data_IF_538781604763
#
_entry.id   IF_538781604763
#
_cell.length_a   1.000
_cell.length_b   1.000
_cell.length_c   1.000
_cell.angle_alpha   90.00
_cell.angle_beta   90.00
_cell.angle_gamma   90.00
#
_symmetry.space_group_name_H-M   'P 1'
#
loop_
_entity.id
_entity.type
_entity.pdbx_description
1 polymer ?
#
# COMPACT_ATOMS: atom_id res chain seq x y z
N UNK A 1 6.57 -6.43 23.51
CA UNK A 1 5.91 -6.06 22.83
C UNK A 1 6.29 -5.15 21.24
N UNK A 2 6.39 -5.75 20.45
CA UNK A 2 6.80 -4.91 19.26
C UNK A 2 6.01 -4.08 18.69
N UNK A 3 5.82 -2.88 19.05
CA UNK A 3 5.12 -1.41 19.12
C UNK A 3 4.31 -1.73 17.43
N UNK A 4 3.14 -2.07 17.66
CA UNK A 4 2.74 -2.03 15.43
C UNK A 4 2.72 -0.48 15.13
N UNK A 5 3.63 -0.29 14.17
CA UNK A 5 3.79 0.97 13.46
C UNK A 5 2.65 2.03 13.36
N UNK A 6 1.13 1.39 13.11
CA UNK A 6 -0.02 1.91 13.30
C UNK A 6 -0.41 2.48 14.64
N UNK A 7 0.05 1.91 15.53
CA UNK A 7 -0.52 2.54 16.87
C UNK A 7 0.44 3.56 16.75
N UNK A 8 1.34 4.58 16.13
CA UNK A 8 1.70 6.02 16.56
C UNK A 8 0.74 6.86 16.23
N UNK A 9 -0.07 6.63 15.17
CA UNK A 9 -1.45 6.98 14.76
C UNK A 9 -3.00 6.98 14.99
N UNK A 10 -2.98 5.59 15.68
CA UNK A 10 -4.81 5.12 15.48
C UNK A 10 -4.27 4.11 16.77
N UNK A 11 -5.32 3.65 16.88
CA UNK A 11 -5.96 2.59 18.39
C UNK A 11 -6.72 1.38 17.26
N UNK A 12 -6.41 0.11 17.51
CA UNK A 12 -7.38 -1.13 16.88
C UNK A 12 -8.85 -0.81 17.01
N UNK A 13 -9.59 -1.30 16.20
CA UNK A 13 -11.08 -0.99 16.73
C UNK A 13 -11.36 -2.08 17.29
N UNK A 14 -12.37 -2.34 18.20
CA UNK A 14 -12.74 -3.75 19.21
C UNK A 14 -12.96 -5.05 18.21
N UNK A 15 -12.84 -5.91 18.23
CA UNK A 15 -12.59 -6.92 17.50
C UNK A 15 -14.14 -7.61 17.11
N UNK A 16 -15.13 -7.09 18.12
CA UNK A 16 -16.42 -7.54 17.60
C UNK A 16 -17.18 -6.47 17.27
N UNK A 17 -16.44 -5.27 16.39
CA UNK A 17 -17.28 -4.37 15.45
C UNK A 17 -16.05 -4.79 14.22
N UNK A 18 -14.58 -5.41 14.42
CA UNK A 18 -14.03 -5.22 13.16
C UNK A 18 -15.05 -6.22 11.83
N UNK A 19 -15.80 -7.21 12.28
CA UNK A 19 -16.17 -8.08 11.15
C UNK A 19 -17.35 -7.18 10.43
N UNK A 20 -18.19 -6.67 11.06
CA UNK A 20 -19.08 -5.45 10.47
C UNK A 20 -19.12 -4.32 9.72
N UNK A 21 -17.88 -3.86 10.07
CA UNK A 21 -17.22 -2.78 9.76
C UNK A 21 -16.39 -3.12 8.39
N UNK A 22 -15.72 -4.62 8.44
CA UNK A 22 -15.14 -4.44 7.04
C UNK A 22 -16.17 -5.14 5.96
N UNK A 23 -17.63 -5.76 6.35
CA UNK A 23 -18.72 -6.36 5.87
C UNK A 23 -19.05 -4.85 4.72
N UNK A 24 -19.50 -3.94 5.59
CA UNK A 24 -19.96 -3.04 5.58
C UNK A 24 -19.38 -1.90 4.29
N UNK A 25 -17.67 -1.55 4.48
CA UNK A 25 -16.71 -1.30 3.55
C UNK A 25 -16.85 -2.50 1.85
N UNK A 26 -16.33 -3.69 2.36
CA UNK A 26 -16.59 -4.21 1.20
C UNK A 26 -17.71 -4.43 0.45
N UNK A 27 -19.14 -4.06 0.86
CA UNK A 27 -20.26 -4.38 0.32
C UNK A 27 -19.87 -3.22 -0.56
N UNK A 28 -19.29 -1.85 0.16
CA UNK A 28 -20.05 -0.77 -0.77
C UNK A 28 -18.59 -0.39 -1.78
N UNK A 29 -17.64 -1.45 -1.83
CA UNK A 29 -16.85 -1.36 -3.05
C UNK A 29 -17.00 -2.78 -4.04
N UNK A 30 -17.97 -3.49 -3.29
CA UNK A 30 -18.29 -4.74 -4.30
C UNK A 30 -17.00 -5.40 -4.01
N UNK A 31 -16.50 -5.96 -3.35
CA UNK A 31 -15.23 -6.81 -2.67
C UNK A 31 -15.78 -7.84 -2.16
N UNK A 32 -16.29 -9.12 -3.56
CA UNK A 32 -17.07 -10.81 -3.47
C UNK A 32 -15.81 -11.07 -2.23
N UNK A 33 -14.60 -11.13 -2.03
CA UNK A 33 -13.98 -12.25 -1.85
C UNK A 33 -13.86 -12.12 -0.25
N UNK A 34 -14.19 -10.49 0.64
CA UNK A 34 -13.76 -10.23 2.09
C UNK A 34 -12.36 -10.17 2.17
N UNK A 35 -11.11 -10.45 1.04
CA UNK A 35 -9.85 -10.42 1.32
C UNK A 35 -10.04 -8.98 1.41
N UNK A 36 -8.25 -8.29 1.83
CA UNK A 36 -8.12 -7.44 1.52
C UNK A 36 -8.24 -6.61 -0.29
N UNK A 37 -8.93 -5.25 -0.25
CA UNK A 37 -8.75 -4.73 -1.34
C UNK A 37 -8.10 -3.97 -2.38
N UNK A 38 -6.63 -4.80 -1.39
CA UNK A 38 -6.15 -3.93 -2.00
C UNK A 38 -5.12 -4.64 -3.23
N UNK A 39 -4.29 -4.02 -4.48
CA UNK A 39 -4.14 -4.92 -5.95
C UNK A 39 -2.53 -5.48 -5.16
N UNK A 40 -2.09 -6.61 -5.11
CA UNK A 40 -1.10 -7.50 -4.67
C UNK A 40 0.38 -7.34 -6.03
N UNK A 41 1.07 -6.92 -6.03
CA UNK A 41 2.60 -7.08 -7.38
C UNK A 41 2.82 -8.15 -7.50
N UNK A 42 3.02 -8.80 -9.04
CA UNK A 42 3.77 -10.00 -9.07
C UNK A 42 5.33 -9.63 -9.33
N UNK A 43 6.28 -10.45 -9.32
CA UNK A 43 7.78 -10.07 -8.88
C UNK A 43 7.89 -9.49 -10.44
N UNK A 44 8.20 -8.68 -11.08
CA UNK A 44 9.23 -8.11 -12.26
C UNK A 44 10.12 -9.10 -12.97
N UNK A 45 9.86 -10.18 -14.16
CA UNK A 45 10.34 -11.26 -14.80
C UNK A 45 10.95 -10.53 -15.91
N UNK A 46 12.02 -11.31 -16.49
CA UNK A 46 12.78 -11.48 -18.13
C UNK A 46 11.52 -10.95 -18.68
N UNK A 47 10.59 -11.90 -19.10
CA UNK A 47 9.29 -11.70 -19.93
C UNK A 47 8.44 -10.81 -19.86
N UNK A 48 8.43 -9.98 -18.66
CA UNK A 48 7.52 -8.52 -18.48
C UNK A 48 8.00 -7.90 -18.56
N UNK A 49 9.19 -7.86 -19.48
CA UNK A 49 9.82 -6.60 -20.06
C UNK A 49 9.24 -5.80 -21.34
N UNK A 50 8.55 -6.88 -22.05
CA UNK A 50 7.88 -6.67 -22.92
C UNK A 50 6.58 -5.84 -22.86
N UNK A 51 5.84 -5.89 -21.72
CA UNK A 51 4.96 -5.68 -21.41
C UNK A 51 5.04 -3.61 -21.27
N UNK A 52 6.50 -3.69 -20.34
CA UNK A 52 7.01 -2.30 -19.81
C UNK A 52 7.54 -1.58 -21.34
N UNK A 53 7.39 -2.24 -22.33
CA UNK A 53 7.79 -1.39 -23.77
C UNK A 53 6.56 -1.47 -24.82
N UNK A 54 5.42 -2.61 -24.52
CA UNK A 54 4.12 -2.48 -25.62
C UNK A 54 2.94 -1.39 -24.79
N UNK A 55 3.50 -1.12 -23.52
CA UNK A 55 1.98 -0.78 -22.56
C UNK A 55 2.45 0.79 -21.79
N UNK A 56 1.73 1.64 -21.73
CA UNK A 56 1.72 2.61 -21.14
C UNK A 56 1.80 1.95 -19.41
N UNK A 57 3.00 2.07 -18.51
CA UNK A 57 3.24 2.01 -17.32
C UNK A 57 4.22 3.23 -16.49
N UNK A 58 3.73 3.56 -15.12
CA UNK A 58 4.52 4.51 -14.12
C UNK A 58 4.96 3.84 -13.59
N UNK A 59 6.08 3.85 -12.99
CA UNK A 59 7.15 3.53 -12.11
C UNK A 59 7.41 4.21 -11.24
N UNK A 60 7.36 3.98 -9.80
CA UNK A 60 7.59 4.16 -8.60
C UNK A 60 8.97 3.88 -7.53
N UNK A 61 9.57 4.34 -7.10
CA UNK A 61 10.01 3.52 -5.48
C UNK A 61 9.26 2.67 -4.88
N UNK A 62 9.59 1.35 -4.33
CA UNK A 62 8.97 0.84 -3.73
C UNK A 62 9.65 0.87 -2.19
N UNK A 63 8.98 1.61 -1.57
CA UNK A 63 9.21 1.52 0.42
C UNK A 63 8.96 0.09 1.24
N UNK A 64 9.92 0.39 2.11
CA UNK A 64 9.97 -0.47 2.90
C UNK A 64 8.29 -0.08 3.93
N UNK A 65 7.45 0.04 4.01
CA UNK A 65 6.67 0.49 4.60
C UNK A 65 5.19 -0.67 5.10
N UNK A 66 4.20 -0.09 5.98
CA UNK A 66 3.31 -0.57 6.42
C UNK A 66 2.16 -0.35 5.17
N UNK A 67 2.09 -1.05 4.44
CA UNK A 67 1.16 -1.06 3.09
C UNK A 67 -0.11 -1.10 4.22
N UNK A 68 -1.42 -0.11 4.03
CA UNK A 68 -2.80 0.47 4.48
C UNK A 68 -3.28 1.23 3.63
N UNK A 69 -4.59 0.93 3.61
CA UNK A 69 -6.06 1.64 2.75
C UNK A 69 -6.15 2.71 3.83
N UNK A 70 -6.33 4.00 3.80
CA UNK A 70 -7.15 5.07 4.27
C UNK A 70 -8.62 4.93 3.79
N UNK A 71 -9.13 4.82 4.87
CA UNK A 71 -10.38 5.20 4.65
C UNK A 71 -11.11 6.13 5.56
N UNK A 72 -12.06 7.01 4.89
CA UNK A 72 -12.97 8.13 5.68
C UNK A 72 -14.67 7.68 5.31
N UNK A 73 -14.80 7.31 6.50
CA UNK A 73 -16.00 6.84 6.67
C UNK A 73 -16.93 8.36 7.18
N UNK A 74 -18.54 8.60 6.35
CA UNK A 74 -19.16 9.34 7.04
C UNK A 74 -20.21 8.53 7.76
N UNK A 75 -21.00 9.29 8.66
CA UNK A 75 -22.09 8.66 9.62
C UNK A 75 -22.46 9.65 10.57
N UNK A 76 -23.78 9.73 10.69
CA UNK A 76 -24.30 10.85 11.10
C UNK A 76 -23.59 12.08 11.68
N UNK A 77 -23.28 13.13 10.07
CA UNK A 77 -22.56 14.18 10.08
C UNK A 77 -20.91 14.48 10.77
N UNK A 78 -20.35 12.76 11.10
CA UNK A 78 -19.45 12.87 11.01
C UNK A 78 -18.06 12.18 10.27
N UNK A 79 -16.81 12.51 10.18
CA UNK A 79 -16.27 11.59 9.69
C UNK A 79 -15.31 10.94 10.76
N UNK A 80 -14.93 9.72 9.89
CA UNK A 80 -14.23 8.79 10.80
C UNK A 80 -13.03 8.06 9.69
N UNK A 81 -11.97 7.51 10.30
CA UNK A 81 -10.30 8.31 9.87
C UNK A 81 -10.02 6.56 9.89
N UNK A 82 -9.95 5.81 9.14
CA UNK A 82 -9.42 4.38 9.66
C UNK A 82 -8.16 3.93 8.42
N UNK A 83 -7.08 3.52 8.94
CA UNK A 83 -6.19 2.65 8.88
C UNK A 83 -6.25 0.79 8.67
N UNK A 84 -6.58 0.48 7.66
CA UNK A 84 -6.86 -0.96 7.39
C UNK A 84 -5.19 -1.66 6.58
N UNK A 85 -4.61 -2.62 7.78
CA UNK A 85 -3.69 -2.87 6.92
C UNK A 85 -4.07 -4.45 6.31
N UNK A 86 -2.41 -5.17 5.65
CA UNK A 86 -2.87 -6.36 4.97
C UNK A 86 -3.47 -7.20 5.92
N UNK A 87 -3.31 -7.41 7.24
CA UNK A 87 -4.01 -8.51 7.56
C UNK A 87 -5.71 -7.92 8.08
N UNK A 88 -6.26 -7.06 7.55
CA UNK A 88 -7.41 -6.99 8.32
C UNK A 88 -7.52 -6.33 9.05
N UNK A 89 -6.60 -5.96 9.78
CA UNK A 89 -6.67 -5.32 11.06
C UNK A 89 -6.84 -3.53 10.60
N UNK A 90 -7.50 -2.94 11.80
CA UNK A 90 -8.22 -2.19 11.22
C UNK A 90 -8.04 -0.86 12.66
N UNK A 91 -7.67 0.21 12.58
CA UNK A 91 -7.18 1.28 13.41
C UNK A 91 -7.81 2.65 13.04
N UNK A 92 -8.46 2.96 13.89
CA UNK A 92 -8.91 3.95 14.09
C UNK A 92 -8.13 5.20 14.33
N UNK A 93 -8.02 6.42 13.60
CA UNK A 93 -6.88 7.54 13.15
C UNK A 93 -7.82 8.39 14.56
N UNK A 94 -6.77 8.67 15.66
CA UNK A 94 -6.55 9.57 16.70
C UNK A 94 -6.42 10.77 16.14
N UNK A 95 -6.53 11.86 16.88
CA UNK A 95 -6.50 13.71 16.81
C UNK A 95 -6.77 14.05 15.32
N UNK A 96 -7.47 13.65 14.64
CA UNK A 96 -7.82 13.74 13.66
C UNK A 96 -8.72 15.36 13.81
N UNK A 97 -8.55 16.76 12.97
CA UNK A 97 -8.80 17.95 13.19
C UNK A 97 -10.69 17.67 12.63
N UNK A 98 -11.36 18.22 13.68
CA UNK A 98 -12.86 18.65 13.36
C UNK A 98 -12.85 19.21 11.68
N UNK A 99 -12.84 18.47 10.86
CA UNK A 99 -13.63 19.12 9.34
C UNK A 99 -14.67 17.35 8.89
N UNK A 100 -15.48 18.51 8.40
CA UNK A 100 -17.00 17.17 7.89
C UNK A 100 -16.37 17.19 6.81
N UNK A 101 -15.46 16.26 6.55
CA UNK A 101 -16.03 15.44 5.05
C UNK A 101 -17.12 14.84 4.64
N UNK A 102 -18.20 15.46 4.07
CA UNK A 102 -19.46 14.81 3.63
C UNK A 102 -19.72 13.73 2.89
N UNK A 103 -18.29 12.85 2.56
CA UNK A 103 -18.63 11.88 1.42
C UNK A 103 -17.13 11.19 1.95
N UNK A 104 -17.48 9.62 1.13
CA UNK A 104 -16.40 8.75 1.78
C UNK A 104 -15.52 8.51 0.73
N UNK A 105 -14.41 8.41 1.19
CA UNK A 105 -13.19 8.16 0.22
C UNK A 105 -12.23 6.45 1.40
N UNK A 106 -11.54 6.24 -0.01
CA UNK A 106 -11.03 5.06 -0.18
C UNK A 106 -9.91 5.10 -0.84
N UNK A 107 -8.76 4.95 -0.31
CA UNK A 107 -6.73 5.64 -0.62
C UNK A 107 -6.42 4.40 -0.03
N UNK A 108 -5.33 3.46 -1.40
CA UNK A 108 -4.36 2.84 -1.18
C UNK A 108 -2.87 3.35 -0.99
N UNK A 109 -2.61 2.90 -0.24
CA UNK A 109 -1.08 3.85 0.16
C UNK A 109 -0.03 2.68 1.14
N UNK A 110 1.08 3.45 1.84
CA UNK A 110 2.02 3.19 2.21
C UNK A 110 1.91 4.04 3.73
N UNK A 111 2.00 3.32 4.83
CA UNK A 111 2.45 4.29 6.34
C UNK A 111 4.23 3.74 6.32
N UNK A 112 4.32 5.27 6.33
CA UNK A 112 6.06 4.68 6.80
C UNK A 112 6.59 5.51 8.15
N UNK A 113 7.63 5.21 8.73
CA UNK A 113 8.03 5.91 9.66
C UNK A 113 9.46 6.45 8.74
N UNK A 114 10.04 7.94 9.24
CA UNK A 114 10.82 8.45 8.52
C UNK A 114 11.92 8.26 9.64
N UNK A 115 13.29 8.09 8.69
CA UNK A 115 14.51 7.97 9.90
C UNK A 115 14.23 8.92 11.50
N UNK A 116 13.96 10.54 11.16
CA UNK A 116 13.52 10.88 11.98
C UNK A 116 12.34 10.73 12.97
N UNK A 117 11.65 9.66 12.95
CA UNK A 117 10.60 9.13 13.88
C UNK A 117 9.34 9.63 13.21
N UNK A 118 9.40 10.32 12.08
CA UNK A 118 7.74 10.84 12.19
C UNK A 118 7.26 10.03 11.65
N UNK A 119 5.62 10.33 11.54
CA UNK A 119 4.38 9.48 10.74
C UNK A 119 4.46 9.94 9.05
N UNK A 120 4.55 9.03 8.02
CA UNK A 120 3.95 9.57 6.64
C UNK A 120 3.07 8.60 6.30
N UNK A 121 2.08 8.64 5.69
CA UNK A 121 1.41 8.19 4.87
C UNK A 121 1.28 8.61 3.37
N UNK A 122 1.53 7.46 2.43
CA UNK A 122 2.01 7.65 1.07
C UNK A 122 0.78 7.02 0.13
N UNK A 123 -0.02 8.21 -0.75
CA UNK A 123 -0.90 7.79 -1.54
C UNK A 123 -0.20 7.58 -2.70
N UNK A 124 -0.38 6.01 -3.24
CA UNK A 124 -0.22 5.70 -4.42
C UNK A 124 -1.54 4.98 -5.54
N UNK A 125 -2.64 5.16 -4.94
CA UNK A 125 -3.54 4.78 -6.05
C UNK A 125 -5.21 5.41 -5.37
N UNK A 126 -6.68 5.73 -5.79
CA UNK A 126 -7.44 5.96 -5.07
C UNK A 126 -8.69 4.41 -5.71
N UNK A 127 -9.56 4.09 -4.54
CA UNK A 127 -10.51 3.47 -5.12
C UNK A 127 -11.79 3.72 -4.77
N UNK A 128 -12.24 4.87 -3.85
CA UNK A 128 -12.93 5.14 -3.83
C UNK A 128 -13.03 6.94 -3.52
N UNK A 129 -13.88 7.47 -4.30
CA UNK A 129 -13.61 8.90 -3.82
C UNK A 129 -14.65 9.77 -4.32
N UNK A 130 -15.33 10.31 -3.11
CA UNK A 130 -16.69 11.55 -2.62
C UNK A 130 -17.96 10.18 -3.06
N UNK A 131 -18.17 9.24 -2.22
CA UNK A 131 -18.85 7.71 -2.34
C UNK A 131 -18.94 6.77 -3.68
N UNK A 132 -18.33 7.41 -4.56
CA UNK A 132 -17.99 6.45 -5.94
C UNK A 132 -17.12 5.64 -5.95
N UNK A 133 -17.23 4.41 -6.45
CA UNK A 133 -16.19 3.29 -7.16
C UNK A 133 -15.18 4.47 -8.17
N UNK A 134 -13.92 4.37 -8.07
CA UNK A 134 -13.06 4.71 -9.73
C UNK A 134 -12.53 4.11 -10.10
N UNK A 135 -12.68 2.76 -9.62
CA UNK A 135 -11.51 1.67 -10.01
C UNK A 135 -11.86 1.37 -11.62
N UNK A 136 -12.36 1.92 -11.91
CA UNK A 136 -12.58 1.48 -13.53
C UNK A 136 -11.69 2.89 -14.26
N UNK A 137 -11.26 3.98 -13.57
CA UNK A 137 -10.92 4.87 -14.20
C UNK A 137 -9.39 3.87 -14.41
N UNK A 138 -8.32 5.34 -15.13
CA UNK A 138 -7.03 4.80 -15.57
C UNK A 138 -6.48 5.54 -14.20
N UNK A 139 -5.03 4.97 -14.09
CA UNK A 139 -4.33 5.35 -13.16
C UNK A 139 -4.40 6.90 -12.86
N UNK A 140 -3.82 7.55 -14.00
CA UNK A 140 -3.44 8.92 -14.07
C UNK A 140 -4.99 9.68 -13.51
N UNK A 141 -6.19 9.06 -13.83
CA UNK A 141 -7.19 9.72 -13.41
C UNK A 141 -7.61 9.18 -11.62
N UNK A 142 -7.18 8.13 -11.11
CA UNK A 142 -7.12 7.87 -9.98
C UNK A 142 -6.00 8.64 -9.41
N UNK A 143 -5.03 8.81 -9.60
CA UNK A 143 -3.89 9.61 -9.19
C UNK A 143 -4.44 10.87 -8.87
N UNK A 144 -4.73 11.67 -9.53
CA UNK A 144 -4.90 12.67 -10.11
C UNK A 144 -6.00 13.16 -8.79
N UNK A 145 -7.02 12.19 -8.62
CA UNK A 145 -8.16 12.42 -7.20
C UNK A 145 -7.65 11.83 -5.83
N UNK A 146 -6.19 11.62 -5.61
CA UNK A 146 -5.56 11.30 -5.02
C UNK A 146 -4.75 12.44 -4.31
N UNK A 147 -4.15 13.04 -5.61
CA UNK A 147 -3.65 14.75 -5.65
C UNK A 147 -4.60 15.43 -5.14
N UNK A 148 -5.45 15.79 -5.82
CA UNK A 148 -7.05 16.58 -5.21
C UNK A 148 -7.24 16.47 -3.65
N UNK A 149 -7.35 15.05 -3.64
CA UNK A 149 -7.57 15.40 -1.46
C UNK A 149 -6.43 15.46 -1.02
N UNK A 150 -4.97 15.00 -1.07
CA UNK A 150 -3.88 15.61 -0.73
C UNK A 150 -3.83 16.94 0.24
N UNK A 151 -4.03 18.09 -0.20
CA UNK A 151 -4.32 19.80 0.40
C UNK A 151 -4.93 19.12 1.36
N UNK A 152 -6.35 18.53 1.59
CA UNK A 152 -7.49 18.81 2.47
C UNK A 152 -6.98 17.79 3.61
N UNK A 153 -6.72 16.44 3.17
CA UNK A 153 -6.12 15.64 4.01
C UNK A 153 -4.91 15.89 4.91
N UNK A 154 -4.11 16.43 4.12
CA UNK A 154 -2.59 17.18 4.91
C UNK A 154 -2.85 18.51 6.11
N UNK A 155 -4.22 18.48 6.38
CA UNK A 155 -4.79 19.85 7.24
C UNK A 155 -5.32 19.05 8.38
N UNK A 156 -6.07 17.95 8.21
CA UNK A 156 -7.01 17.23 8.97
C UNK A 156 -5.90 16.21 9.79
N UNK A 157 -4.67 15.81 9.92
CA UNK A 157 -4.27 14.67 10.02
C UNK A 157 -2.78 15.53 10.67
N UNK A 158 -2.30 15.14 12.09
CA UNK A 158 -1.05 15.67 12.38
C UNK A 158 0.37 15.15 11.54
N UNK A 159 0.33 14.02 11.12
CA UNK A 159 1.01 13.47 10.03
C UNK A 159 1.28 14.06 9.18
N UNK A 160 2.40 13.58 8.03
CA UNK A 160 2.44 14.18 6.55
C UNK A 160 1.53 12.86 5.73
N UNK A 161 0.58 13.67 5.35
CA UNK A 161 -0.10 12.93 3.98
C UNK A 161 0.50 13.74 2.33
N UNK A 162 0.75 12.62 1.63
CA UNK A 162 1.44 12.62 0.21
C UNK A 162 1.13 11.80 -0.95
N UNK A 163 1.07 12.33 -2.22
CA UNK A 163 0.93 11.84 -3.37
C UNK A 163 2.78 10.46 -3.74
N UNK A 164 2.47 9.29 -3.96
CA UNK A 164 3.81 8.83 -4.45
C UNK A 164 3.86 9.43 -5.59
N UNK A 165 5.12 10.02 -5.81
CA UNK A 165 5.62 10.61 -7.08
C UNK A 165 5.98 9.18 -8.33
N UNK A 166 5.07 9.22 -9.60
CA UNK A 166 5.17 8.44 -10.42
C UNK A 166 5.96 8.96 -11.59
N UNK A 167 7.02 8.23 -12.13
CA UNK A 167 7.71 8.46 -13.20
C UNK A 167 7.06 7.50 -14.14
N UNK A 168 7.30 7.76 -15.72
CA UNK A 168 7.14 6.93 -16.69
C UNK A 168 7.87 5.87 -16.67
N UNK A 169 7.36 4.98 -17.01
CA UNK A 169 8.35 3.60 -16.91
C UNK A 169 9.82 3.70 -17.81
N UNK A 170 9.78 4.53 -18.71
CA UNK A 170 11.18 4.74 -19.32
C UNK A 170 12.39 5.52 -18.45
N UNK A 171 11.67 5.76 -16.98
CA UNK A 171 12.35 6.83 -16.59
C UNK A 171 12.60 6.13 -15.24
N UNK A 172 12.45 4.82 -15.13
CA UNK A 172 12.45 3.88 -14.05
C UNK A 172 13.90 4.22 -13.37
N UNK A 173 14.92 4.99 -13.67
CA UNK A 173 16.68 5.13 -13.26
C UNK A 173 16.40 6.25 -12.55
N UNK A 174 15.78 7.45 -12.74
CA UNK A 174 15.41 8.30 -11.63
C UNK A 174 14.53 8.28 -10.92
N UNK A 175 13.72 7.26 -11.28
CA UNK A 175 12.52 6.93 -9.63
C UNK A 175 13.41 6.03 -8.93
N UNK A 176 14.79 5.17 -9.09
CA UNK A 176 15.21 4.27 -8.35
C UNK A 176 16.62 5.15 -7.57
N UNK A 177 17.22 6.90 -8.31
CA UNK A 177 17.63 7.05 -7.83
C UNK A 177 17.29 7.78 -6.92
N UNK A 178 16.30 8.19 -7.28
CA UNK A 178 15.64 9.19 -6.11
C UNK A 178 15.53 8.55 -4.33
N UNK A 179 15.88 7.02 -4.30
CA UNK A 179 15.98 6.62 -2.89
C UNK A 179 16.63 7.16 -1.98
N UNK A 180 17.82 7.49 -2.35
CA UNK A 180 18.83 8.54 -1.86
C UNK A 180 18.83 9.79 -1.15
N UNK A 181 17.56 10.27 -1.77
CA UNK A 181 16.68 11.70 -1.33
C UNK A 181 15.32 11.58 -0.34
N UNK A 182 15.44 9.98 -0.10
CA UNK A 182 14.12 9.69 0.62
C UNK A 182 14.53 9.61 2.63
N UNK A 183 13.52 10.05 3.01
CA UNK A 183 13.35 9.79 4.27
C UNK A 183 13.24 8.73 5.27
N UNK A 184 12.95 7.85 4.06
CA UNK A 184 12.53 6.58 4.45
C UNK A 184 12.85 5.44 3.26
N UNK A 185 13.14 4.42 3.94
CA UNK A 185 13.65 2.74 3.29
C UNK A 185 12.80 2.67 2.14
N UNK A 186 13.53 2.47 0.75
CA UNK A 186 13.20 1.79 -0.24
C UNK A 186 14.11 0.94 -0.46
N UNK A 187 13.14 -0.35 -1.51
CA UNK A 187 13.86 -1.65 -1.35
C UNK A 187 13.51 -2.39 -2.72
N UNK A 188 13.25 -0.79 -3.40
CA UNK A 188 13.45 -1.57 -4.75
C UNK A 188 12.31 -0.66 -6.19
N UNK A 189 11.22 -0.96 -6.83
CA UNK A 189 10.70 -0.45 -8.11
C UNK A 189 9.31 -0.82 -8.03
N UNK A 190 8.25 -0.76 -8.34
CA UNK A 190 6.71 -0.58 -8.43
C UNK A 190 6.40 -0.37 -9.64
N UNK A 191 5.64 -1.25 -10.93
CA UNK A 191 5.31 -0.39 -12.13
C UNK A 191 3.86 -0.97 -12.17
N UNK A 192 3.09 0.07 -12.56
CA UNK A 192 1.95 0.13 -12.25
C UNK A 192 1.59 0.77 -13.90
N UNK A 193 0.32 -0.49 -14.59
CA UNK A 193 -0.29 -0.32 -15.85
C UNK A 193 -0.83 1.11 -15.90
N UNK A 194 -1.09 2.00 -16.60
CA UNK A 194 -1.53 2.77 -17.09
C UNK A 194 -3.06 3.05 -17.53
N UNK A 195 -3.62 2.22 -18.23
CA UNK A 195 -5.12 2.48 -18.28
C UNK A 195 -5.56 1.09 -18.02
N UNK A 196 -5.01 0.63 -17.14
CA UNK A 196 -6.18 -0.94 -16.19
C UNK A 196 -6.74 -0.57 -15.22
N UNK A 197 -7.87 -1.13 -15.33
CA UNK A 197 -8.94 -0.93 -13.80
C UNK A 197 -7.83 -1.37 -12.36
N UNK A 198 -7.84 -0.94 -11.49
CA UNK A 198 -7.90 -1.16 -10.38
C UNK A 198 -8.60 -2.78 -10.16
N UNK A 199 -8.14 -3.84 -9.38
CA UNK A 199 -8.27 -5.21 -9.09
C UNK A 199 -8.02 -5.88 -8.01
N UNK A 200 -8.65 -6.35 -7.05
CA UNK A 200 -8.82 -7.05 -6.04
C UNK A 200 -7.64 -8.56 -5.38
N UNK A 201 -6.70 -8.34 -5.21
CA UNK A 201 -6.06 -9.46 -4.95
C UNK A 201 -4.78 -9.57 -6.08
N UNK A 202 -4.44 -10.72 -6.26
CA UNK A 202 -3.22 -10.67 -7.50
C UNK A 202 -3.46 -10.06 -8.59
N UNK A 203 -2.63 -8.86 -8.71
CA UNK A 203 -2.59 -7.95 -10.30
C UNK A 203 -1.70 -8.69 -11.08
N UNK A 204 -1.76 -9.29 -12.12
CA UNK A 204 -0.42 -10.27 -12.55
C UNK A 204 0.05 -9.02 -13.69
N UNK A 205 -0.30 -8.06 -14.08
CA UNK A 205 0.15 -7.22 -14.96
C UNK A 205 0.89 -5.37 -13.38
N UNK A 206 0.57 -5.48 -12.78
CA UNK A 206 1.48 -5.11 -11.32
C UNK A 206 2.49 -5.35 -11.10
N UNK A 207 3.61 -5.32 -11.04
CA UNK A 207 5.37 -5.37 -11.31
C UNK A 207 5.72 -4.60 -9.82
N UNK A 208 6.79 -5.66 -8.91
CA UNK A 208 7.38 -5.37 -8.21
C UNK A 208 8.63 -5.45 -8.98
N UNK A 209 10.24 -5.16 -8.90
CA UNK A 209 11.17 -5.39 -9.05
C UNK A 209 11.81 -4.95 -7.57
N UNK A 210 12.98 -5.84 -7.21
CA UNK A 210 14.20 -5.74 -6.21
C UNK A 210 15.24 -6.14 -6.83
N UNK A 211 16.52 -5.00 -6.21
CA UNK A 211 17.75 -5.62 -6.70
C UNK A 211 18.03 -6.74 -6.44
N UNK A 212 18.95 -7.88 -7.14
CA UNK A 212 18.97 -9.47 -7.39
C UNK A 212 19.82 -9.35 -5.38
N UNK A 213 20.77 -8.57 -4.68
CA UNK A 213 21.35 -8.27 -3.50
C UNK A 213 20.64 -8.34 -2.15
N UNK A 214 19.24 -8.13 -2.38
CA UNK A 214 18.18 -7.56 -1.33
C UNK A 214 16.92 -8.95 -1.64
N UNK A 215 17.14 -9.74 -2.34
CA UNK A 215 16.78 -11.17 -2.23
C UNK A 215 17.47 -11.90 -1.09
N UNK A 216 16.70 -12.17 0.00
CA UNK A 216 16.85 -13.49 0.49
C UNK A 216 16.40 -14.25 1.03
N UNK A 217 17.06 -14.90 1.47
CA UNK A 217 16.41 -16.85 1.43
C UNK A 217 16.29 -17.24 3.42
N UNK A 218 15.44 -17.42 3.96
CA UNK A 218 16.07 -17.88 4.87
C UNK A 218 15.96 -19.23 5.56
N UNK A 219 16.99 -19.39 6.17
CA UNK A 219 17.57 -20.89 6.32
C UNK A 219 17.28 -21.21 8.22
N UNK A 220 16.63 -22.60 8.34
CA UNK A 220 17.31 -22.82 9.41
C UNK A 220 18.58 -23.55 9.77
N UNK A 221 19.39 -22.72 10.34
CA UNK A 221 20.66 -23.25 10.81
C UNK A 221 20.70 -24.48 12.23
N UNK A 222 21.24 -25.51 11.71
CA UNK A 222 21.27 -26.71 12.88
C UNK A 222 22.93 -26.47 13.06
N UNK A 223 23.13 -26.41 14.36
CA UNK A 223 24.69 -27.20 14.79
C UNK A 223 25.01 -28.73 14.81
N UNK A 224 25.72 -29.27 13.97
CA UNK A 224 26.08 -30.44 13.73
C UNK A 224 27.62 -30.90 15.02
N UNK A 225 28.13 -29.83 15.25
CA UNK A 225 29.22 -30.28 15.80
C UNK A 225 30.84 -29.73 15.20
N UNK A 226 31.89 -29.20 15.88
CA UNK A 226 32.82 -29.28 15.06
C UNK A 226 32.54 -27.44 14.19
N UNK A 227 32.19 -26.38 14.89
CA UNK A 227 31.91 -25.20 14.40
C UNK A 227 30.76 -25.07 13.13
N UNK A 228 30.75 -26.44 12.46
CA UNK A 228 30.22 -26.73 11.40
C UNK A 228 28.51 -26.95 11.39
N UNK A 229 27.31 -26.05 11.09
CA UNK A 229 26.35 -25.92 10.53
C UNK A 229 25.42 -26.34 9.47
N UNK A 230 23.92 -27.26 9.65
CA UNK A 230 23.48 -27.53 8.09
C UNK A 230 22.39 -26.38 7.90
N UNK A 231 22.05 -26.06 6.91
CA UNK A 231 21.12 -24.98 6.59
C UNK A 231 19.93 -25.75 5.51
N UNK A 232 18.78 -25.74 5.99
CA UNK A 232 17.98 -26.48 5.63
C UNK A 232 16.99 -24.88 5.33
N UNK A 233 16.55 -25.13 4.08
CA UNK A 233 15.72 -24.32 3.53
C UNK A 233 14.36 -24.92 3.58
N UNK A 234 13.10 -24.25 4.23
CA UNK A 234 11.66 -25.00 4.13
C UNK A 234 11.06 -24.44 2.75
N UNK A 235 10.81 -24.29 1.52
CA UNK A 235 9.72 -24.11 0.96
C UNK A 235 8.82 -24.82 1.03
N UNK A 236 7.52 -24.68 1.01
CA UNK A 236 6.26 -25.60 0.66
C UNK A 236 6.75 -25.91 -0.96
N UNK A 237 6.79 -27.23 -1.35
CA UNK A 237 6.82 -27.17 -2.89
C UNK A 237 4.94 -26.69 -3.37
N UNK A 238 5.16 -26.00 -4.31
CA UNK A 238 4.47 -25.32 -4.90
C UNK A 238 4.37 -26.45 -6.41
N UNK A 239 3.89 -27.50 -6.36
CA UNK A 239 3.33 -28.31 -7.92
C UNK A 239 2.75 -27.36 -8.51
N UNK A 240 3.48 -27.43 -9.78
CA UNK A 240 3.06 -26.27 -11.10
C UNK A 240 1.46 -27.38 -11.80
#
# INVERSE_FOLDING_TARGET
>A
MTTYDLDKIGVPIPENEKARFLQSMNEKINNPKGVFPGFHAVTLLKRHLLDLIEFDYFACEKSDGTRSLLYIKNYENNSYHFLIDRKMEVFQIFNVKKFNLKSEYLFDGEFLITKDKNPIFTIFDTIMYDNYMVINLSLLERLDLAYKSTKILSQLYNFKITTKKMYKSYGFAEAYNERESLAHECDGLVFTKVYEPYMYGTCPTLYKWKPPYLNTVDFLMKYIGNGTYELFCLGKRIEY
#
